data_IF_171937955616
#
_entry.id   IF_171937955616
#
_cell.length_a   1.000
_cell.length_b   1.000
_cell.length_c   1.000
_cell.angle_alpha   90.00
_cell.angle_beta   90.00
_cell.angle_gamma   90.00
#
_symmetry.space_group_name_H-M   'P 1'
#
loop_
_entity.id
_entity.type
_entity.pdbx_description
1 polymer ?
#
# COMPACT_ATOMS: atom_id res chain seq x y z
N UNK A 1 -30.95 1.13 12.92
CA UNK A 1 -29.36 1.03 13.43
C UNK A 1 -29.64 0.00 15.05
N UNK A 2 -29.02 -1.49 14.90
CA UNK A 2 -29.37 -2.65 15.94
C UNK A 2 -28.66 -2.32 17.40
N UNK A 3 -27.40 -1.06 16.85
CA UNK A 3 -26.89 -1.15 18.71
C UNK A 3 -26.66 0.63 18.77
N UNK A 4 -27.11 1.14 18.56
CA UNK A 4 -27.15 2.40 18.93
C UNK A 4 -26.39 2.95 20.44
N UNK A 5 -26.05 2.12 21.63
CA UNK A 5 -25.58 2.33 22.54
C UNK A 5 -23.99 2.34 21.95
N UNK A 6 -23.72 1.31 21.34
CA UNK A 6 -22.35 0.86 20.71
C UNK A 6 -21.88 1.97 19.61
N UNK A 7 -22.64 2.18 19.23
CA UNK A 7 -22.64 3.88 17.68
C UNK A 7 -22.28 4.82 18.39
N UNK A 8 -23.04 5.04 19.73
CA UNK A 8 -22.95 6.53 20.13
C UNK A 8 -21.33 6.37 20.88
N UNK A 9 -21.02 5.43 21.54
CA UNK A 9 -19.74 4.84 22.40
C UNK A 9 -18.60 4.89 20.96
N UNK A 10 -18.85 4.58 20.04
CA UNK A 10 -17.73 4.75 19.10
C UNK A 10 -17.34 5.84 18.15
N UNK A 11 -19.04 6.80 18.23
CA UNK A 11 -19.00 8.40 17.96
C UNK A 11 -18.04 8.82 18.93
N UNK A 12 -18.07 9.15 19.95
CA UNK A 12 -17.51 9.38 21.35
C UNK A 12 -15.83 9.34 20.83
N UNK A 13 -15.72 8.20 20.54
CA UNK A 13 -14.24 7.72 20.65
C UNK A 13 -13.67 7.54 19.65
N UNK A 14 -14.01 8.05 18.62
CA UNK A 14 -13.71 8.07 16.65
C UNK A 14 -14.08 9.15 16.05
N UNK A 15 -14.62 9.72 16.51
CA UNK A 15 -15.29 10.95 15.78
C UNK A 15 -16.73 10.24 15.00
N UNK A 16 -16.09 10.13 13.75
CA UNK A 16 -17.11 9.79 12.45
C UNK A 16 -17.06 8.41 12.72
N UNK A 17 -18.33 8.07 12.47
CA UNK A 17 -19.16 6.35 12.44
C UNK A 17 -19.69 6.62 10.84
N UNK A 18 -19.80 5.11 10.18
CA UNK A 18 -19.66 5.11 9.23
C UNK A 18 -20.73 3.89 9.05
N UNK A 19 -22.30 3.63 8.84
CA UNK A 19 -22.82 2.43 9.00
C UNK A 19 -22.73 1.75 8.00
N UNK A 20 -22.84 0.40 7.88
CA UNK A 20 -22.96 -0.67 7.08
C UNK A 20 -24.03 -1.56 6.95
N UNK A 21 -25.05 -2.04 5.96
CA UNK A 21 -25.62 -2.63 6.37
C UNK A 21 -27.25 -2.22 7.50
N UNK A 22 -27.66 -1.35 7.78
CA UNK A 22 -28.01 -0.52 8.66
C UNK A 22 -29.56 -1.20 8.63
N UNK A 23 -29.86 -1.76 10.21
CA UNK A 23 -30.84 -2.33 10.30
C UNK A 23 -30.82 -3.95 10.32
N UNK A 24 -29.67 -4.52 9.30
CA UNK A 24 -29.64 -5.84 9.06
C UNK A 24 -29.02 -6.87 10.16
N UNK A 25 -29.47 -7.99 10.25
CA UNK A 25 -29.52 -8.68 11.31
C UNK A 25 -28.21 -9.58 10.64
N UNK A 26 -27.44 -10.04 11.79
CA UNK A 26 -26.42 -10.86 11.69
C UNK A 26 -26.59 -12.33 11.40
N UNK A 27 -26.26 -13.12 10.53
CA UNK A 27 -26.59 -14.28 10.67
C UNK A 27 -25.20 -15.48 10.99
N UNK A 28 -25.57 -16.60 11.18
CA UNK A 28 -24.78 -17.33 11.41
C UNK A 28 -24.62 -18.44 11.20
N UNK A 29 -24.47 -19.78 10.84
CA UNK A 29 -24.37 -20.81 10.53
C UNK A 29 -23.28 -21.96 10.92
N UNK A 30 -23.74 -22.83 11.64
CA UNK A 30 -23.09 -23.94 11.88
C UNK A 30 -23.37 -25.25 10.90
N UNK A 31 -22.37 -26.24 11.00
CA UNK A 31 -21.79 -27.70 10.39
C UNK A 31 -20.87 -28.33 11.38
N UNK A 32 -21.56 -29.13 11.45
CA UNK A 32 -20.14 -30.42 11.78
C UNK A 32 -19.34 -30.86 11.41
N UNK A 33 -18.04 -30.63 11.27
CA UNK A 33 -16.80 -31.33 10.49
C UNK A 33 -16.97 -32.78 10.64
N UNK A 34 -16.11 -33.41 9.76
CA UNK A 34 -15.52 -35.29 9.77
C UNK A 34 -15.48 -35.36 11.18
N UNK A 35 -15.11 -34.62 12.06
CA UNK A 35 -14.20 -34.95 13.82
C UNK A 35 -15.37 -34.56 14.74
N UNK A 36 -16.68 -34.33 13.90
CA UNK A 36 -17.79 -34.29 14.90
C UNK A 36 -18.06 -32.91 15.63
N UNK A 37 -16.49 -31.93 15.14
CA UNK A 37 -16.47 -30.54 15.74
C UNK A 37 -17.32 -29.59 15.18
N UNK A 38 -18.46 -28.71 16.01
CA UNK A 38 -18.85 -27.89 15.02
C UNK A 38 -18.24 -26.67 14.70
N UNK A 39 -18.32 -26.61 13.24
CA UNK A 39 -17.77 -25.49 12.92
C UNK A 39 -18.89 -24.32 12.45
N UNK A 40 -18.36 -23.21 12.77
CA UNK A 40 -19.66 -21.87 12.58
C UNK A 40 -18.69 -21.39 11.47
N UNK A 41 -19.84 -20.26 10.45
CA UNK A 41 -19.44 -18.81 9.98
C UNK A 41 -20.35 -18.02 9.94
N UNK A 42 -20.26 -17.00 9.23
CA UNK A 42 -20.78 -16.13 9.01
C UNK A 42 -21.38 -16.17 7.27
N UNK A 43 -22.97 -16.29 7.30
CA UNK A 43 -24.00 -16.66 6.21
C UNK A 43 -24.11 -15.33 5.79
N UNK A 44 -24.62 -14.21 6.61
CA UNK A 44 -24.92 -12.87 5.79
C UNK A 44 -23.86 -12.19 7.09
N UNK A 45 -23.36 -10.58 6.49
CA UNK A 45 -23.03 -9.94 6.97
C UNK A 45 -24.55 -8.56 7.48
N UNK A 46 -24.09 -9.17 9.01
CA UNK A 46 -25.05 -8.07 9.46
C UNK A 46 -24.58 -6.18 9.77
N UNK A 47 -25.22 -4.83 10.07
CA UNK A 47 -25.19 -4.03 10.22
C UNK A 47 -23.63 -4.10 11.65
N UNK A 48 -22.48 -2.90 10.45
CA UNK A 48 -21.34 -2.90 11.32
C UNK A 48 -21.63 -1.21 11.25
N UNK A 49 -20.33 -1.14 12.27
CA UNK A 49 -20.06 0.24 12.40
C UNK A 49 -18.96 0.17 11.87
N UNK A 50 -18.08 1.21 11.27
CA UNK A 50 -16.79 1.57 10.60
C UNK A 50 -16.11 2.78 10.90
N UNK A 51 -14.56 2.68 10.97
CA UNK A 51 -14.28 4.14 11.74
C UNK A 51 -12.79 3.70 11.34
N UNK A 52 -12.28 4.84 11.32
CA UNK A 52 -10.92 4.72 10.91
C UNK A 52 -9.51 3.78 12.35
N UNK A 53 -9.32 3.08 11.68
CA UNK A 53 -8.54 2.36 12.75
C UNK A 53 -7.07 2.64 13.75
N UNK A 54 -7.72 3.53 14.60
CA UNK A 54 -6.36 3.69 15.54
C UNK A 54 -4.99 3.18 15.27
N UNK A 55 -5.23 1.71 15.39
CA UNK A 55 -3.37 0.46 15.43
C UNK A 55 -2.92 1.21 13.80
N UNK A 56 -3.42 1.19 12.70
CA UNK A 56 -2.75 1.49 11.51
C UNK A 56 -2.87 2.76 10.78
N UNK A 57 -3.52 3.87 11.43
CA UNK A 57 -4.07 5.32 11.34
C UNK A 57 -5.08 5.08 9.93
N UNK A 58 -5.29 4.34 9.50
CA UNK A 58 -6.37 4.52 8.67
C UNK A 58 -7.25 5.35 8.16
N UNK A 59 -7.30 6.05 7.49
CA UNK A 59 -8.60 7.04 7.40
C UNK A 59 -9.55 6.63 6.15
N UNK A 60 -9.73 5.67 5.75
CA UNK A 60 -11.29 5.43 5.40
C UNK A 60 -12.10 4.36 5.43
N UNK A 61 -12.20 4.19 6.93
CA UNK A 61 -13.30 3.50 7.87
C UNK A 61 -13.21 2.26 7.96
N UNK A 62 -11.73 1.23 7.43
CA UNK A 62 -11.61 0.12 7.31
C UNK A 62 -11.89 -0.88 9.05
N UNK A 63 -11.77 -0.02 9.75
CA UNK A 63 -12.29 -1.07 11.12
C UNK A 63 -13.30 -1.07 11.46
N UNK A 64 -13.97 -2.39 10.66
CA UNK A 64 -15.35 -2.80 11.13
C UNK A 64 -15.79 -3.35 12.51
N UNK A 65 -16.91 -3.32 13.13
CA UNK A 65 -17.49 -3.47 14.30
C UNK A 65 -18.68 -3.87 13.71
N UNK A 66 -18.52 -5.46 14.23
CA UNK A 66 -20.22 -5.59 14.07
C UNK A 66 -21.11 -4.76 15.52
N UNK A 67 -22.73 -4.69 14.91
CA UNK A 67 -23.52 -4.20 16.01
C UNK A 67 -23.18 -5.69 17.53
N UNK A 68 -22.58 -6.79 17.09
CA UNK A 68 -23.49 -7.62 17.76
C UNK A 68 -22.12 -8.16 18.94
N UNK A 69 -20.98 -6.73 18.43
CA UNK A 69 -20.20 -6.66 19.24
C UNK A 69 -20.14 -6.55 21.00
N UNK A 70 -19.86 -7.65 21.75
CA UNK A 70 -19.78 -7.90 23.28
C UNK A 70 -21.51 -8.17 23.56
N UNK A 71 -22.25 -7.95 23.04
CA UNK A 71 -23.96 -9.23 23.05
C UNK A 71 -23.57 -10.18 23.23
N UNK A 72 -22.54 -11.11 23.11
CA UNK A 72 -22.54 -12.40 23.42
C UNK A 72 -21.86 -12.83 24.02
N UNK A 73 -22.30 -13.23 25.83
CA UNK A 73 -21.74 -13.66 26.83
C UNK A 73 -21.65 -14.94 27.01
N UNK A 74 -21.61 -15.43 25.98
CA UNK A 74 -20.98 -16.92 26.30
C UNK A 74 -19.73 -17.50 25.16
N UNK A 75 -19.16 -16.55 24.78
CA UNK A 75 -17.98 -16.89 23.76
C UNK A 75 -18.42 -17.98 22.78
N UNK A 76 -19.18 -17.64 21.83
CA UNK A 76 -20.02 -19.28 21.43
C UNK A 76 -18.87 -18.35 20.02
N UNK A 77 -18.80 -16.85 19.49
CA UNK A 77 -17.80 -16.46 18.43
C UNK A 77 -16.48 -15.83 19.10
N UNK A 78 -15.51 -16.27 18.93
CA UNK A 78 -13.95 -15.64 18.79
C UNK A 78 -14.31 -13.91 18.50
N UNK A 79 -14.83 -12.95 19.49
CA UNK A 79 -14.67 -11.55 19.23
C UNK A 79 -13.77 -10.74 18.32
N UNK A 80 -12.35 -11.64 18.00
CA UNK A 80 -11.89 -11.39 16.89
C UNK A 80 -12.48 -11.29 15.56
N UNK A 81 -13.65 -11.76 15.06
CA UNK A 81 -14.50 -12.21 14.02
C UNK A 81 -15.59 -10.79 13.88
N UNK A 82 -15.47 -10.51 15.16
CA UNK A 82 -17.00 -9.12 15.19
C UNK A 82 -16.27 -7.98 15.44
N UNK A 83 -14.67 -7.84 15.71
CA UNK A 83 -13.76 -6.53 15.10
C UNK A 83 -12.88 -7.10 14.19
N UNK A 84 -13.10 -6.35 12.64
CA UNK A 84 -11.89 -6.92 11.53
C UNK A 84 -11.65 -4.77 10.98
N UNK A 85 -10.31 -5.09 10.92
CA UNK A 85 -9.55 -4.11 10.19
C UNK A 85 -9.18 -4.57 8.59
N UNK A 86 -9.89 -4.12 7.78
CA UNK A 86 -10.02 -4.26 6.46
C UNK A 86 -8.49 -3.68 5.60
N UNK A 87 -7.53 -3.59 6.71
CA UNK A 87 -6.57 -2.10 5.95
C UNK A 87 -5.57 -3.42 5.97
N UNK A 88 -4.62 -4.11 5.14
CA UNK A 88 -3.81 -4.61 4.58
C UNK A 88 -2.76 -5.75 5.96
N UNK A 89 -3.65 -6.44 6.31
CA UNK A 89 -2.69 -7.44 7.13
C UNK A 89 -3.00 -6.63 8.83
N UNK A 90 -3.61 -5.56 8.45
CA UNK A 90 -4.11 -4.92 10.44
C UNK A 90 -3.77 -5.95 11.21
N UNK A 91 -4.98 -7.17 10.83
CA UNK A 91 -5.25 -7.80 12.38
C UNK A 91 -4.23 -8.91 12.53
N UNK A 92 -3.61 -9.52 11.47
CA UNK A 92 -2.49 -10.53 11.35
C UNK A 92 -1.25 -10.28 11.68
N UNK A 93 -0.82 -8.93 11.68
CA UNK A 93 0.24 -8.28 12.94
C UNK A 93 0.10 -8.12 13.87
N UNK A 94 -1.12 -7.68 14.67
CA UNK A 94 -1.53 -7.70 16.11
C UNK A 94 -1.97 -9.27 16.30
N UNK A 95 -2.32 -10.42 15.49
CA UNK A 95 -2.62 -11.98 16.43
C UNK A 95 -0.97 -12.06 16.26
N UNK A 96 -0.12 -12.08 15.58
CA UNK A 96 1.15 -12.86 16.16
C UNK A 96 1.85 -11.89 16.88
N UNK A 97 1.71 -10.70 17.35
CA UNK A 97 2.30 -10.13 18.97
C UNK A 97 1.22 -10.32 19.73
N UNK A 98 1.70 -11.70 20.28
CA UNK A 98 1.05 -12.30 21.41
C UNK A 98 1.08 -11.75 22.43
N UNK A 99 2.06 -11.10 22.70
CA UNK A 99 2.87 -10.31 23.63
C UNK A 99 2.21 -8.62 24.19
N UNK A 100 1.16 -8.15 24.17
CA UNK A 100 0.90 -6.94 24.30
C UNK A 100 0.64 -6.03 23.16
N UNK A 101 -0.52 -5.10 23.87
CA UNK A 101 -0.90 -3.71 24.00
C UNK A 101 -1.23 -3.11 22.17
N UNK A 102 -1.18 -4.01 20.93
CA UNK A 102 -1.48 -3.50 19.92
C UNK A 102 -3.04 -4.17 19.30
N UNK A 103 -3.42 -5.00 19.84
CA UNK A 103 -5.24 -5.44 19.45
C UNK A 103 -5.82 -4.84 19.37
N UNK A 104 -6.68 -4.25 18.04
CA UNK A 104 -7.74 -3.16 18.13
C UNK A 104 -8.84 -4.19 19.48
N UNK A 105 -8.86 -5.07 19.50
CA UNK A 105 -10.16 -5.77 20.46
C UNK A 105 -9.67 -5.37 21.55
N UNK A 106 -8.13 -5.22 22.12
CA UNK A 106 -8.14 -5.22 23.63
C UNK A 106 -8.11 -3.37 23.98
N UNK A 107 -7.53 -2.90 22.50
CA UNK A 107 -7.95 -1.26 22.61
C UNK A 107 -9.32 -1.04 23.10
N UNK A 108 -10.60 -1.27 21.96
CA UNK A 108 -11.67 -1.22 22.21
C UNK A 108 -12.63 -2.09 23.68
N UNK A 109 -11.72 -2.94 24.06
CA UNK A 109 -12.47 -3.13 25.46
C UNK A 109 -12.05 -2.71 26.37
N UNK A 110 -10.57 -2.40 26.65
CA UNK A 110 -10.31 -1.13 27.82
C UNK A 110 -11.09 0.12 27.92
N UNK A 111 -11.52 0.49 26.20
CA UNK A 111 -11.54 2.08 26.10
C UNK A 111 -13.52 1.77 26.60
N UNK A 112 -13.79 0.88 26.28
CA UNK A 112 -15.61 1.11 26.27
C UNK A 112 -16.03 -0.15 26.95
N UNK A 113 -14.98 -0.76 27.81
CA UNK A 113 -15.46 -1.91 28.86
C UNK A 113 -15.78 -1.61 30.07
N UNK A 114 -16.07 -0.54 30.59
CA UNK A 114 -16.95 0.23 31.66
C UNK A 114 -18.01 0.99 31.39
N UNK A 115 -18.08 1.40 30.31
CA UNK A 115 -19.45 2.24 29.99
C UNK A 115 -20.43 1.24 29.15
N UNK A 116 -19.82 0.52 28.00
CA UNK A 116 -20.52 -0.57 27.08
C UNK A 116 -20.82 -1.70 27.58
N UNK A 117 -20.08 -2.22 28.21
CA UNK A 117 -19.87 -4.25 28.83
C UNK A 117 -21.03 -4.16 29.69
N UNK A 118 -21.03 -2.95 30.39
CA UNK A 118 -21.62 -3.21 31.79
C UNK A 118 -23.41 -3.07 31.63
N UNK A 119 -23.68 -2.36 30.35
CA UNK A 119 -24.78 -1.67 29.59
C UNK A 119 -25.50 -3.10 28.65
N UNK A 120 -25.01 -4.03 28.40
CA UNK A 120 -25.83 -5.04 27.53
C UNK A 120 -26.37 -6.14 28.16
N UNK A 121 -27.72 -6.16 28.27
CA UNK A 121 -28.08 -7.10 28.32
C UNK A 121 -28.43 -8.11 27.16
N UNK A 122 -28.25 -9.31 27.63
CA UNK A 122 -28.26 -10.41 26.57
C UNK A 122 -29.37 -10.26 25.67
N UNK A 123 -28.86 -10.40 24.22
CA UNK A 123 -30.36 -10.36 23.26
C UNK A 123 -29.69 -11.82 23.01
N UNK A 124 -30.20 -12.70 21.97
CA UNK A 124 -29.93 -13.89 21.41
C UNK A 124 -29.98 -13.72 20.25
N UNK A 125 -28.02 -13.53 19.63
CA UNK A 125 -27.59 -13.00 18.21
C UNK A 125 -26.96 -14.36 17.68
N UNK A 126 -27.76 -15.15 16.69
CA UNK A 126 -26.91 -16.12 15.69
C UNK A 126 -26.45 -15.32 14.27
N UNK A 127 -24.87 -15.93 14.39
CA UNK A 127 -24.13 -15.86 13.54
C UNK A 127 -23.69 -16.64 12.42
N UNK A 128 -23.52 -16.53 11.11
CA UNK A 128 -22.83 -17.61 10.45
C UNK A 128 -21.75 -17.28 10.08
N UNK A 129 -20.67 -17.89 9.82
CA UNK A 129 -19.70 -17.85 9.36
C UNK A 129 -19.25 -18.20 7.85
N UNK A 130 -18.58 -17.83 6.78
CA UNK A 130 -17.92 -18.08 5.22
C UNK A 130 -16.46 -18.20 5.79
N UNK A 131 -15.99 -19.97 5.59
CA UNK A 131 -14.90 -19.57 5.09
C UNK A 131 -14.53 -18.96 3.31
N UNK A 132 -14.08 -17.93 3.40
CA UNK A 132 -13.30 -17.60 2.04
C UNK A 132 -12.34 -18.79 2.01
N UNK A 133 -12.52 -19.16 1.34
CA UNK A 133 -11.06 -19.98 0.86
C UNK A 133 -10.24 -19.48 0.83
N UNK A 134 -9.32 -18.99 1.80
CA UNK A 134 -7.75 -18.62 1.44
C UNK A 134 -6.99 -18.73 0.18
N UNK A 135 -7.13 -18.58 -0.91
CA UNK A 135 -6.97 -18.42 -2.18
C UNK A 135 -5.65 -18.81 -1.72
N UNK A 136 -4.98 -20.41 -2.22
CA UNK A 136 -3.40 -20.56 -2.53
C UNK A 136 -2.70 -18.92 -2.84
N UNK A 137 -1.70 -19.22 -1.84
CA UNK A 137 -0.76 -17.63 -2.39
C UNK A 137 -0.64 -17.58 -3.50
N UNK A 138 -0.84 -17.12 -4.34
CA UNK A 138 -0.12 -17.09 -5.67
C UNK A 138 1.45 -17.04 -5.73
N UNK A 139 2.43 -17.88 -6.25
CA UNK A 139 3.60 -18.00 -5.98
C UNK A 139 4.09 -16.74 -6.84
N UNK A 140 4.63 -15.80 -6.36
CA UNK A 140 5.43 -14.83 -7.51
C UNK A 140 6.06 -15.74 -8.67
N UNK A 141 5.68 -15.30 -9.76
CA UNK A 141 6.74 -15.67 -10.99
C UNK A 141 7.87 -14.63 -10.85
N UNK A 142 9.26 -15.48 -10.88
CA UNK A 142 10.37 -14.98 -10.98
C UNK A 142 10.59 -13.61 -12.28
N UNK A 143 11.48 -13.36 -11.85
CA UNK A 143 11.99 -12.77 -12.82
C UNK A 143 12.29 -13.36 -14.22
N UNK A 144 12.05 -12.61 -15.48
CA UNK A 144 12.96 -13.52 -16.28
C UNK A 144 14.39 -13.64 -16.38
N UNK A 145 14.32 -14.76 -17.18
CA UNK A 145 15.93 -15.04 -17.04
C UNK A 145 16.30 -14.84 -17.92
N UNK A 146 18.03 -14.72 -18.41
CA UNK A 146 18.87 -14.45 -19.36
C UNK A 146 18.59 -14.59 -20.81
N UNK A 147 18.03 -15.60 -21.45
CA UNK A 147 17.30 -16.02 -22.34
C UNK A 147 16.17 -15.57 -22.67
N UNK A 148 15.21 -14.79 -21.93
CA UNK A 148 14.26 -13.71 -22.80
C UNK A 148 14.01 -12.88 -22.88
N UNK A 149 15.38 -12.26 -21.90
CA UNK A 149 15.87 -10.32 -22.10
C UNK A 149 16.94 -10.05 -22.27
N UNK A 150 17.00 -8.98 -22.93
CA UNK A 150 18.41 -8.49 -23.50
C UNK A 150 18.63 -7.49 -22.22
N UNK A 151 19.74 -7.42 -21.76
CA UNK A 151 20.46 -5.87 -21.03
C UNK A 151 20.26 -4.34 -21.85
N UNK A 152 20.10 -3.54 -21.01
CA UNK A 152 19.67 -2.50 -21.83
C UNK A 152 20.88 -2.17 -22.53
N UNK A 153 22.43 -2.12 -21.63
CA UNK A 153 24.02 -1.95 -21.99
C UNK A 153 24.37 -2.49 -23.51
N UNK A 154 23.46 -3.78 -23.65
CA UNK A 154 23.75 -4.02 -25.20
C UNK A 154 23.08 -3.97 -26.23
N UNK A 155 22.06 -3.34 -25.62
CA UNK A 155 21.14 -3.00 -27.22
C UNK A 155 21.89 -2.24 -28.09
N UNK A 156 21.22 -2.22 -29.29
CA UNK A 156 21.69 -1.55 -30.00
C UNK A 156 21.00 0.12 -30.22
N UNK A 157 22.05 1.63 -30.42
CA UNK A 157 20.89 2.67 -30.05
C UNK A 157 20.09 2.99 -30.95
N UNK A 158 19.75 1.99 -32.35
CA UNK A 158 18.82 2.18 -33.11
C UNK A 158 17.95 1.40 -32.56
N UNK A 159 17.81 0.10 -31.66
CA UNK A 159 16.85 -0.45 -31.17
C UNK A 159 15.49 0.34 -30.58
N UNK A 160 14.45 0.31 -31.13
CA UNK A 160 13.50 0.36 -30.24
C UNK A 160 12.65 1.03 -28.60
N UNK A 161 13.68 0.15 -28.02
CA UNK A 161 13.34 0.26 -26.98
C UNK A 161 14.46 1.10 -26.35
N UNK A 162 15.59 1.21 -26.58
CA UNK A 162 16.67 2.43 -26.25
C UNK A 162 16.30 3.80 -27.02
N UNK A 163 15.45 3.33 -28.09
CA UNK A 163 14.78 4.89 -29.07
C UNK A 163 13.63 5.43 -28.15
N UNK A 164 12.98 4.08 -27.25
CA UNK A 164 12.09 4.62 -26.25
C UNK A 164 12.33 5.13 -24.84
N UNK A 165 13.46 4.54 -24.26
CA UNK A 165 14.30 4.99 -22.97
C UNK A 165 14.83 6.75 -23.23
N UNK A 166 15.40 6.91 -24.45
CA UNK A 166 15.98 8.28 -24.72
C UNK A 166 14.84 9.43 -25.44
N UNK A 167 13.96 8.47 -25.65
CA UNK A 167 12.62 9.76 -26.12
C UNK A 167 12.26 10.36 -24.68
N UNK A 168 12.26 9.30 -23.70
CA UNK A 168 12.43 9.78 -22.50
C UNK A 168 13.39 10.73 -21.52
N UNK A 169 14.58 11.38 -21.94
CA UNK A 169 15.22 11.60 -21.23
C UNK A 169 16.54 10.33 -20.24
N UNK A 170 15.96 9.13 -20.61
CA UNK A 170 16.73 8.48 -19.70
C UNK A 170 17.81 7.63 -20.77
N UNK A 171 18.85 7.37 -20.07
CA UNK A 171 20.33 6.50 -20.54
C UNK A 171 19.83 5.17 -19.84
N UNK A 172 20.08 4.61 -21.37
CA UNK A 172 19.49 2.67 -20.78
C UNK A 172 20.52 1.86 -19.98
N UNK A 173 21.80 2.37 -20.44
CA UNK A 173 22.87 2.40 -19.23
C UNK A 173 22.86 2.61 -17.90
N UNK A 174 22.56 3.49 -17.56
CA UNK A 174 22.00 3.66 -16.54
C UNK A 174 21.06 2.91 -16.38
N UNK A 175 19.84 3.06 -16.44
CA UNK A 175 18.50 2.07 -16.08
C UNK A 175 18.97 0.30 -15.74
N UNK A 176 19.86 -0.03 -16.72
CA UNK A 176 20.39 -1.30 -16.83
C UNK A 176 21.33 -1.70 -15.52
N UNK A 177 22.37 -0.52 -15.09
CA UNK A 177 23.15 -0.71 -14.02
C UNK A 177 23.11 -0.51 -12.92
N UNK A 178 21.69 0.79 -12.27
CA UNK A 178 21.32 1.18 -11.58
C UNK A 178 20.50 0.60 -11.17
N UNK A 179 19.18 0.31 -11.80
CA UNK A 179 17.94 -0.24 -11.98
C UNK A 179 17.57 -1.70 -11.86
N UNK A 180 18.47 -2.74 -13.06
CA UNK A 180 18.48 -3.34 -12.81
C UNK A 180 17.40 -3.64 -14.37
N UNK A 181 16.83 -2.65 -15.04
CA UNK A 181 15.96 -3.16 -16.12
C UNK A 181 16.21 -3.53 -17.08
N UNK A 182 15.87 -4.15 -18.05
CA UNK A 182 15.87 -4.96 -19.05
C UNK A 182 14.63 -5.06 -19.67
N UNK A 183 14.69 -5.29 -21.14
CA UNK A 183 14.19 -5.22 -22.56
C UNK A 183 13.71 -7.13 -22.75
N UNK A 184 12.41 -7.14 -22.82
CA UNK A 184 12.16 -8.36 -23.37
C UNK A 184 11.43 -8.45 -24.32
N UNK A 185 11.41 -9.38 -25.32
CA UNK A 185 11.16 -9.42 -26.17
C UNK A 185 9.61 -10.23 -26.36
N UNK A 186 9.84 -11.31 -25.55
CA UNK A 186 8.66 -12.22 -25.43
C UNK A 186 8.69 -12.62 -24.12
N UNK A 187 7.60 -12.68 -23.20
CA UNK A 187 7.32 -13.44 -21.72
C UNK A 187 5.98 -14.08 -21.58
N UNK A 188 5.96 -15.58 -21.60
CA UNK A 188 4.93 -15.71 -20.76
C UNK A 188 4.51 -15.91 -19.73
N UNK A 189 3.60 -14.97 -19.30
CA UNK A 189 3.09 -15.06 -17.66
C UNK A 189 1.71 -16.10 -17.51
N UNK A 190 1.82 -17.21 -16.59
CA UNK A 190 0.32 -17.90 -16.25
C UNK A 190 -0.63 -16.46 -15.82
N UNK A 191 -1.55 -16.32 -16.33
CA UNK A 191 -2.62 -15.22 -15.89
C UNK A 191 -3.68 -16.12 -14.93
N UNK A 192 -3.63 -16.63 -13.90
CA UNK A 192 -4.41 -17.04 -13.02
C UNK A 192 -4.95 -18.15 -13.42
N UNK A 193 -6.33 -18.82 -13.46
CA UNK A 193 -7.30 -20.02 -14.47
C UNK A 193 -6.94 -19.59 -16.00
N UNK A 194 -6.79 -18.84 -16.56
CA UNK A 194 -7.34 -18.41 -17.98
C UNK A 194 -5.97 -18.59 -18.57
N UNK A 195 -5.22 -19.21 -18.47
CA UNK A 195 -3.73 -20.00 -19.50
C UNK A 195 -2.62 -19.02 -19.20
N UNK A 196 -2.45 -18.56 -20.55
CA UNK A 196 -0.83 -18.12 -20.20
C UNK A 196 -1.39 -16.43 -20.90
N UNK A 197 -0.59 -15.63 -20.71
CA UNK A 197 -0.73 -14.36 -21.21
C UNK A 197 1.20 -13.81 -21.71
N UNK A 198 1.42 -13.55 -22.71
CA UNK A 198 2.55 -13.27 -23.07
C UNK A 198 2.53 -11.67 -23.00
N UNK A 199 3.90 -11.29 -22.73
CA UNK A 199 4.19 -10.17 -22.61
C UNK A 199 5.16 -9.79 -23.32
N UNK A 200 4.78 -9.20 -24.94
CA UNK A 200 5.44 -9.44 -25.84
C UNK A 200 6.30 -7.66 -25.53
N UNK A 201 8.01 -7.34 -25.91
CA UNK A 201 8.00 -6.12 -26.37
C UNK A 201 8.05 -5.44 -25.14
N UNK A 202 8.44 -5.68 -23.86
CA UNK A 202 8.02 -4.72 -22.53
C UNK A 202 9.48 -4.76 -21.92
N UNK A 203 9.65 -3.62 -21.28
CA UNK A 203 10.58 -3.37 -20.22
C UNK A 203 10.47 -4.21 -18.92
N UNK A 204 11.50 -5.01 -18.53
CA UNK A 204 11.04 -5.28 -17.39
C UNK A 204 11.95 -4.58 -16.22
N UNK A 205 11.38 -4.36 -15.01
CA UNK A 205 11.40 -3.89 -14.41
C UNK A 205 11.71 -4.30 -12.66
N UNK A 206 12.85 -4.78 -11.86
CA UNK A 206 13.45 -5.76 -11.16
C UNK A 206 12.15 -4.71 -9.75
N UNK A 207 11.53 -5.39 -9.24
CA UNK A 207 10.96 -4.62 -7.67
C UNK A 207 11.65 -5.09 -6.34
N UNK A 208 11.43 -4.75 -5.27
CA UNK A 208 12.07 -5.08 -3.76
C UNK A 208 11.31 -7.01 -3.94
N UNK A 209 11.45 -7.69 -3.19
CA UNK A 209 11.42 -9.24 -2.58
C UNK A 209 10.76 -9.74 -3.96
N UNK A 210 11.86 -9.86 -4.78
CA UNK A 210 11.41 -10.88 -5.90
C UNK A 210 10.09 -10.72 -6.92
N UNK A 211 9.77 -9.71 -6.77
CA UNK A 211 8.61 -8.83 -7.62
C UNK A 211 9.16 -8.17 -9.19
N UNK A 212 8.43 -7.77 -9.87
CA UNK A 212 8.98 -7.34 -10.76
C UNK A 212 7.54 -6.26 -11.56
N UNK A 213 7.68 -5.69 -12.39
CA UNK A 213 6.88 -4.66 -13.24
C UNK A 213 7.08 -4.71 -14.69
N UNK A 214 6.51 -4.55 -15.82
CA UNK A 214 6.68 -5.09 -16.84
C UNK A 214 6.18 -4.16 -17.50
N UNK A 215 6.53 -2.57 -18.14
CA UNK A 215 5.92 -1.60 -18.87
C UNK A 215 6.33 -1.92 -20.00
N UNK A 216 4.99 -1.50 -20.72
CA UNK A 216 5.05 -0.99 -22.26
C UNK A 216 5.26 -0.15 -22.66
N UNK A 217 6.35 -0.52 -23.97
CA UNK A 217 6.90 0.80 -24.99
C UNK A 217 6.69 1.10 -26.03
N UNK A 218 5.37 -0.07 -26.66
CA UNK A 218 4.75 0.44 -27.72
C UNK A 218 3.53 1.06 -28.13
N UNK A 219 3.08 2.16 -29.07
CA UNK A 219 1.80 2.10 -28.73
C UNK A 219 0.63 1.48 -28.87
N UNK A 220 -0.22 1.87 -27.57
CA UNK A 220 -1.46 0.82 -28.11
C UNK A 220 -1.24 -0.43 -26.75
N UNK A 221 -0.07 -0.82 -26.05
CA UNK A 221 -0.10 -1.90 -25.57
C UNK A 221 -0.96 -1.25 -24.00
N UNK A 222 -1.47 -2.96 -24.21
CA UNK A 222 -2.46 -2.61 -22.16
C UNK A 222 -1.79 -3.53 -21.79
N UNK A 223 -2.00 -3.72 -20.19
CA UNK A 223 -1.75 -2.71 -19.17
C UNK A 223 -0.68 -1.52 -19.94
N UNK A 224 -0.54 -0.54 -19.54
CA UNK A 224 0.73 0.39 -19.32
C UNK A 224 1.76 -0.35 -18.47
N UNK A 225 1.10 -0.75 -17.41
CA UNK A 225 2.41 -1.54 -16.23
C UNK A 225 1.57 -2.87 -15.82
N UNK A 226 1.86 -4.12 -16.32
CA UNK A 226 1.68 -5.69 -15.99
C UNK A 226 2.30 -5.81 -14.59
N UNK A 227 1.87 -5.52 -13.69
CA UNK A 227 2.60 -6.26 -12.11
C UNK A 227 2.68 -7.84 -11.95
N UNK A 228 3.50 -7.71 -11.40
CA UNK A 228 4.32 -9.46 -10.97
C UNK A 228 3.18 -10.09 -10.51
N UNK A 229 1.58 -11.04 -10.85
CA UNK A 229 1.20 -12.07 -10.16
C UNK A 229 1.80 -12.37 -8.81
N UNK A 230 0.89 -12.19 -7.56
CA UNK A 230 1.18 -12.45 -5.93
C UNK A 230 2.06 -11.64 -5.50
N UNK A 231 2.70 -10.60 -6.28
CA UNK A 231 3.57 -9.85 -5.55
C UNK A 231 2.73 -8.42 -5.04
N UNK A 232 2.68 -7.88 -3.82
CA UNK A 232 1.93 -7.29 -3.17
C UNK A 232 2.99 -5.53 -3.24
N UNK A 233 2.45 -4.79 -3.92
CA UNK A 233 3.28 -3.29 -4.44
C UNK A 233 3.24 -2.47 -2.81
N UNK A 234 2.10 -2.32 -2.46
CA UNK A 234 1.66 -1.82 -1.41
C UNK A 234 2.45 -2.34 -0.08
N UNK A 235 3.41 -3.43 -0.50
CA UNK A 235 3.99 -3.42 0.79
C UNK A 235 5.69 -2.97 0.53
N UNK A 236 5.94 -2.45 -0.46
CA UNK A 236 6.88 -2.44 -1.43
C UNK A 236 7.30 -1.23 -1.42
N UNK A 237 8.80 -0.47 -1.35
CA UNK A 237 9.26 0.87 -1.62
C UNK A 237 10.23 0.50 -3.00
N UNK A 238 9.71 1.11 -3.77
CA UNK A 238 10.91 0.57 -4.80
C UNK A 238 11.90 2.01 -5.09
N UNK A 239 13.03 1.50 -5.26
CA UNK A 239 14.29 2.28 -5.12
C UNK A 239 15.23 2.61 -4.05
N UNK A 240 14.59 1.60 -2.29
CA UNK A 240 14.52 1.70 -1.27
C UNK A 240 15.81 1.16 -1.20
N UNK A 241 16.49 0.24 -1.88
CA UNK A 241 17.86 -0.45 -1.66
C UNK A 241 19.44 0.84 -2.10
N UNK A 242 18.86 1.51 -3.00
CA UNK A 242 19.68 2.58 -3.32
C UNK A 242 19.45 3.55 -2.39
N UNK A 243 18.42 3.93 -2.29
CA UNK A 243 18.01 5.49 -1.71
C UNK A 243 18.50 5.26 0.16
N UNK A 244 18.67 4.18 0.41
CA UNK A 244 19.64 3.80 1.58
C UNK A 244 20.84 4.15 2.02
N UNK A 245 21.45 4.70 0.88
CA UNK A 245 22.82 5.71 0.54
C UNK A 245 22.38 6.88 1.17
N UNK A 246 21.31 6.85 1.30
CA UNK A 246 21.27 9.13 1.34
C UNK A 246 20.57 9.01 2.84
N UNK A 247 21.37 8.73 3.66
CA UNK A 247 20.38 8.57 5.32
C UNK A 247 19.51 9.64 5.76
N UNK A 248 20.18 10.66 5.19
CA UNK A 248 19.76 12.27 5.61
C UNK A 248 18.22 12.45 5.38
N UNK A 249 17.69 12.37 4.06
CA UNK A 249 16.14 12.70 3.60
C UNK A 249 15.83 10.83 2.30
N UNK A 250 14.44 11.49 2.10
CA UNK A 250 14.50 10.65 0.70
C UNK A 250 13.30 11.35 0.41
N UNK A 251 13.22 11.16 -1.24
CA UNK A 251 11.89 11.77 -2.06
C UNK A 251 10.89 10.53 -2.23
N UNK A 252 9.53 11.06 -1.65
CA UNK A 252 8.41 10.38 -1.91
C UNK A 252 7.80 10.17 -3.35
N UNK A 253 8.40 9.01 -4.41
CA UNK A 253 7.47 9.47 -5.53
C UNK A 253 6.13 8.85 -5.56
N UNK A 254 5.30 8.62 -6.76
CA UNK A 254 4.27 7.65 -7.24
C UNK A 254 4.85 6.79 -7.60
N UNK A 255 5.43 6.68 -9.29
CA UNK A 255 6.39 5.65 -9.68
C UNK A 255 7.55 5.47 -9.70
N UNK A 256 7.60 4.13 -11.01
CA UNK A 256 9.53 3.75 -10.91
C UNK A 256 10.03 4.78 -11.87
N UNK A 257 9.30 5.66 -12.65
CA UNK A 257 10.01 6.90 -14.14
C UNK A 257 10.53 7.61 -13.18
N UNK A 258 9.18 8.21 -12.04
CA UNK A 258 10.07 9.61 -11.51
C UNK A 258 10.92 9.02 -10.11
N UNK A 259 11.59 8.41 -9.58
CA UNK A 259 12.42 7.42 -8.96
C UNK A 259 13.93 7.35 -10.06
N UNK A 260 13.84 7.03 -11.01
CA UNK A 260 14.84 6.87 -12.81
C UNK A 260 14.92 8.58 -12.78
N UNK A 261 14.12 9.48 -12.48
CA UNK A 261 14.38 10.67 -12.94
C UNK A 261 15.34 11.31 -11.49
N UNK A 262 14.67 11.29 -10.38
CA UNK A 262 15.63 11.82 -9.39
C UNK A 262 16.76 10.98 -9.32
N UNK A 263 17.15 9.81 -9.39
CA UNK A 263 18.19 9.16 -8.67
C UNK A 263 18.20 8.38 -7.30
N UNK A 264 19.37 8.30 -6.33
CA UNK A 264 19.38 7.75 -5.63
C UNK A 264 18.55 8.12 -4.40
N UNK A 265 18.30 9.71 -3.96
CA UNK A 265 17.80 9.51 -3.38
C UNK A 265 16.18 9.43 -3.23
N UNK A 266 15.64 8.21 -3.69
CA UNK A 266 14.24 9.01 -3.95
C UNK A 266 13.94 6.93 -4.07
N UNK A 267 12.42 6.97 -3.37
CA UNK A 267 11.56 6.06 -3.39
C UNK A 267 10.20 6.32 -4.01
N UNK A 268 9.27 5.05 -4.94
CA UNK A 268 8.10 5.08 -5.30
C UNK A 268 7.25 4.05 -4.37
N UNK A 269 6.02 4.05 -4.32
CA UNK A 269 4.74 3.72 -3.36
C UNK A 269 4.13 2.83 -4.36
N UNK A 270 4.41 2.90 -5.88
CA UNK A 270 3.64 2.11 -6.85
C UNK A 270 2.02 2.31 -6.86
N UNK A 271 1.75 4.03 -6.76
CA UNK A 271 0.32 3.96 -6.66
C UNK A 271 -0.05 5.73 -5.99
N UNK A 272 -0.45 6.07 -5.76
CA UNK A 272 -1.69 7.28 -5.31
C UNK A 272 -1.49 7.57 -3.96
N UNK A 273 -1.53 6.30 -3.21
CA UNK A 273 -1.65 6.38 -1.94
C UNK A 273 -0.43 5.76 -1.03
N UNK A 274 -0.11 6.66 -0.07
CA UNK A 274 0.83 5.71 1.24
C UNK A 274 0.51 4.61 1.77
N UNK A 275 0.91 3.24 1.48
CA UNK A 275 0.49 2.12 2.71
C UNK A 275 0.74 2.17 4.18
N UNK A 276 0.32 1.71 5.03
CA UNK A 276 0.88 1.54 6.51
C UNK A 276 2.59 0.67 6.49
N UNK A 277 2.23 -0.16 5.26
CA UNK A 277 3.83 -1.00 5.41
C UNK A 277 5.09 -0.15 4.83
N UNK A 278 4.40 0.88 4.12
CA UNK A 278 5.54 1.22 3.54
C UNK A 278 5.79 2.75 3.95
N UNK A 279 4.90 3.07 4.77
CA UNK A 279 4.92 4.11 6.13
C UNK A 279 6.29 4.01 7.59
N UNK A 280 5.94 2.45 7.48
CA UNK A 280 6.79 2.33 8.93
C UNK A 280 8.42 2.04 7.77
N UNK A 281 8.46 1.23 6.38
CA UNK A 281 9.59 1.34 5.66
C UNK A 281 10.46 2.51 5.98
N UNK A 282 9.59 3.65 5.41
CA UNK A 282 9.67 5.58 5.94
C UNK A 282 10.52 5.34 6.91
N UNK A 283 9.82 5.20 8.51
CA UNK A 283 10.06 5.77 9.61
C UNK A 283 11.92 4.71 9.81
N UNK A 284 11.57 3.89 9.50
CA UNK A 284 12.84 2.64 9.71
C UNK A 284 14.04 3.48 9.41
N UNK A 285 14.02 4.28 7.91
CA UNK A 285 15.46 4.53 7.24
C UNK A 285 15.65 6.02 7.27
N UNK A 286 14.63 7.00 7.38
CA UNK A 286 14.69 8.39 6.99
C UNK A 286 13.97 8.54 8.22
N UNK A 287 14.26 10.25 8.56
CA UNK A 287 13.40 11.32 9.57
C UNK A 287 13.02 12.71 8.83
N UNK A 288 13.32 12.48 7.28
CA UNK A 288 13.15 13.20 6.43
C UNK A 288 12.47 12.83 5.43
N UNK A 289 11.25 13.21 4.65
CA UNK A 289 10.35 12.89 3.55
C UNK A 289 9.95 13.81 2.95
N UNK A 290 10.95 14.45 1.80
CA UNK A 290 9.79 15.35 0.83
C UNK A 290 9.39 14.79 0.05
N UNK A 291 7.68 14.99 -0.05
CA UNK A 291 6.65 14.44 -1.02
C UNK A 291 6.38 14.84 -2.20
N UNK A 292 6.42 14.31 -3.15
CA UNK A 292 6.30 14.87 -4.44
C UNK A 292 5.51 13.33 -5.38
N UNK A 293 3.90 13.98 -5.08
CA UNK A 293 3.36 12.55 -5.51
C UNK A 293 2.69 13.51 -7.07
N UNK A 294 1.98 12.97 -8.21
CA UNK A 294 2.08 13.22 -9.68
C UNK A 294 1.48 14.34 -9.56
N UNK A 295 1.25 15.67 -10.04
CA UNK A 295 -0.10 16.96 -9.87
C UNK A 295 -0.93 16.27 -10.43
N UNK A 296 -1.93 16.00 -10.40
CA UNK A 296 -3.31 15.63 -11.28
C UNK A 296 -4.37 17.30 -11.38
N UNK A 297 -4.98 17.70 -11.99
CA UNK A 297 -5.56 18.52 -11.94
C UNK A 297 -7.09 18.79 -11.28
N UNK A 298 -7.00 17.21 -10.67
CA UNK A 298 -8.32 17.38 -10.14
C UNK A 298 -7.82 17.58 -8.30
N UNK A 299 -8.97 17.84 -7.47
CA UNK A 299 -8.86 18.21 -6.06
C UNK A 299 -8.76 17.05 -4.91
N UNK A 300 -8.64 15.71 -5.62
CA UNK A 300 -8.45 14.57 -5.37
C UNK A 300 -6.76 14.39 -4.62
N UNK A 301 -5.88 14.51 -5.67
CA UNK A 301 -4.65 14.61 -5.48
C UNK A 301 -4.09 15.68 -4.83
N UNK A 302 -4.52 16.64 -4.19
CA UNK A 302 -4.17 17.92 -2.92
C UNK A 302 -3.95 17.25 -1.88
N UNK A 303 -5.70 16.41 -1.79
CA UNK A 303 -5.34 15.63 -0.93
C UNK A 303 -4.74 14.53 -0.94
N UNK A 304 -4.03 13.95 -1.69
CA UNK A 304 -3.26 12.57 -1.31
C UNK A 304 -1.98 12.79 -0.84
N UNK A 305 -1.11 13.86 -1.42
CA UNK A 305 0.08 14.83 -0.86
C UNK A 305 -0.38 15.08 1.03
N UNK A 306 -1.26 15.80 0.94
CA UNK A 306 -1.42 16.12 2.57
C UNK A 306 -2.28 14.91 3.30
N UNK A 307 -2.46 13.42 2.69
CA UNK A 307 -2.17 12.46 3.29
C UNK A 307 -1.28 11.76 3.69
N UNK A 308 -0.57 11.79 3.02
CA UNK A 308 0.93 11.18 3.03
C UNK A 308 1.40 11.97 4.01
N UNK A 309 1.45 13.11 3.75
CA UNK A 309 2.47 14.17 5.12
C UNK A 309 2.08 14.09 6.21
N UNK A 310 0.31 13.81 6.44
CA UNK A 310 -0.11 13.67 7.88
C UNK A 310 0.36 12.69 8.25
N UNK A 311 0.03 11.33 7.36
CA UNK A 311 0.73 10.27 7.59
C UNK A 311 2.18 9.83 8.34
N UNK A 312 2.88 10.32 7.62
CA UNK A 312 4.06 10.71 7.80
C UNK A 312 4.62 11.45 9.27
N UNK A 313 3.54 12.31 9.34
CA UNK A 313 4.37 13.65 10.38
C UNK A 313 3.70 12.53 11.76
N UNK A 314 2.51 12.09 11.53
CA UNK A 314 1.91 11.39 12.53
C UNK A 314 2.82 10.50 13.57
N UNK A 315 3.97 9.79 12.86
CA UNK A 315 5.07 9.00 13.03
C UNK A 315 6.45 9.11 13.59
N UNK A 316 6.74 10.97 13.41
CA UNK A 316 7.30 11.52 13.56
C UNK A 316 8.28 11.41 12.89
N UNK A 317 8.22 11.68 11.44
CA UNK A 317 8.79 11.86 10.10
C UNK A 317 8.65 13.36 9.65
N UNK A 318 9.55 14.13 9.56
CA UNK A 318 9.47 15.59 8.96
C UNK A 318 9.39 15.57 7.90
N UNK A 319 8.20 15.96 7.20
CA UNK A 319 7.95 16.31 5.69
C UNK A 319 8.07 17.53 5.44
N UNK A 320 8.51 17.81 3.74
CA UNK A 320 8.40 18.91 3.01
C UNK A 320 7.39 18.50 1.37
N UNK A 321 6.38 19.55 1.29
CA UNK A 321 5.73 19.01 -0.14
C UNK A 321 6.62 19.47 -1.34
N UNK A 322 7.20 18.78 -2.36
CA UNK A 322 8.02 19.04 -3.57
C UNK A 322 6.80 19.75 -4.42
N UNK A 323 7.08 20.67 -4.82
CA UNK A 323 6.01 21.32 -6.16
C UNK A 323 6.82 21.63 -7.36
N UNK A 324 6.48 20.86 -8.57
CA UNK A 324 7.03 20.99 -9.87
C UNK A 324 6.43 21.95 -10.51
N UNK A 325 7.21 22.67 -11.60
CA UNK A 325 6.58 23.48 -12.73
C UNK A 325 5.83 23.15 -13.63
N UNK A 326 4.65 23.75 -13.41
CA UNK A 326 3.43 23.18 -14.32
C UNK A 326 3.08 22.11 -13.87
N UNK A 327 1.63 21.46 -14.35
CA UNK A 327 1.31 19.84 -13.99
C UNK A 327 2.23 18.87 -14.68
N UNK A 328 3.65 19.18 -14.18
CA UNK A 328 4.11 18.13 -14.66
C UNK A 328 4.77 16.67 -13.22
N UNK A 329 4.35 15.59 -14.11
CA UNK A 329 5.03 14.29 -13.13
C UNK A 329 6.69 14.52 -13.13
N UNK A 330 7.49 14.05 -11.91
CA UNK A 330 8.77 14.13 -12.23
C UNK A 330 9.48 13.33 -13.37
N UNK A 331 9.10 12.58 -14.25
CA UNK A 331 9.10 11.51 -14.98
C UNK A 331 9.90 12.46 -16.48
N UNK A 332 9.10 14.10 -16.36
CA UNK A 332 9.03 14.84 -17.09
C UNK A 332 9.84 16.37 -17.42
N UNK A 333 10.29 16.30 -15.84
CA UNK A 333 11.46 17.53 -15.64
C UNK A 333 12.13 16.78 -15.97
N UNK A 334 13.69 18.21 -16.57
CA UNK A 334 15.22 17.39 -16.51
C UNK A 334 15.54 17.21 -14.84
N UNK A 335 16.21 16.71 -14.78
CA UNK A 335 17.14 16.85 -13.36
C UNK A 335 17.69 17.84 -12.55
N UNK A 336 18.10 18.79 -13.35
CA UNK A 336 18.06 20.53 -13.11
C UNK A 336 17.07 21.04 -12.73
N UNK A 337 16.33 21.05 -13.42
CA UNK A 337 15.01 21.64 -12.98
C UNK A 337 13.96 21.04 -11.72
N UNK A 338 13.94 19.63 -11.75
CA UNK A 338 13.71 19.23 -10.58
C UNK A 338 14.57 19.55 -8.76
N UNK A 339 15.33 19.08 -9.24
CA UNK A 339 16.51 19.64 -8.16
C UNK A 339 16.53 20.95 -7.77
N UNK A 340 15.97 22.20 -8.30
CA UNK A 340 16.22 23.19 -8.14
C UNK A 340 14.84 23.35 -7.11
N UNK A 341 13.71 22.26 -7.65
CA UNK A 341 12.54 22.83 -7.21
C UNK A 341 12.49 21.82 -5.48
N UNK A 342 13.14 21.20 -5.84
CA UNK A 342 13.00 19.88 -4.54
C UNK A 342 13.88 21.02 -3.29
N UNK A 343 15.18 21.62 -3.64
CA UNK A 343 15.68 22.59 -2.47
C UNK A 343 15.05 23.40 -2.06
N UNK A 344 14.32 24.09 -3.16
CA UNK A 344 13.57 25.48 -3.32
C UNK A 344 12.26 24.92 -2.06
N UNK A 345 11.66 24.00 -2.47
CA UNK A 345 10.83 23.64 -1.50
C UNK A 345 11.27 23.21 0.39
N UNK A 346 12.34 22.63 -0.04
CA UNK A 346 13.08 22.10 1.45
C UNK A 346 13.32 23.35 2.24
N UNK A 347 14.18 23.80 1.61
CA UNK A 347 14.67 25.15 2.31
C UNK A 347 13.62 26.23 2.81
N UNK A 348 12.41 26.17 1.70
CA UNK A 348 11.20 27.22 2.53
C UNK A 348 10.75 26.30 3.33
N UNK A 349 10.56 24.91 3.65
CA UNK A 349 10.51 23.93 4.85
C UNK A 349 11.21 23.86 5.97
N UNK A 350 12.42 24.76 5.93
CA UNK A 350 13.56 24.56 6.94
C UNK A 350 14.48 23.80 7.07
N UNK A 351 14.43 22.60 5.67
CA UNK A 351 15.36 21.65 5.18
C UNK A 351 16.39 22.08 4.44
N UNK A 352 17.01 22.64 5.15
CA UNK A 352 18.47 23.45 4.08
C UNK A 352 19.70 22.50 3.67
N UNK A 353 19.76 21.26 4.63
CA UNK A 353 20.38 19.96 4.05
C UNK A 353 20.45 19.08 2.95
N UNK A 354 19.43 19.55 2.37
CA UNK A 354 18.43 18.78 1.75
C UNK A 354 19.29 19.60 0.11
N UNK A 355 19.90 18.73 0.00
CA UNK A 355 20.71 18.97 -1.66
C UNK A 355 20.65 17.68 -2.66
N UNK A 356 20.55 18.40 -3.85
CA UNK A 356 21.27 17.03 -5.32
C UNK A 356 22.65 16.62 -4.52
N UNK A 357 22.50 15.47 -4.49
CA UNK A 357 23.46 14.28 -4.52
C UNK A 357 24.58 14.82 -5.63
N UNK A 358 25.76 15.24 -4.93
CA UNK A 358 27.33 15.01 -5.87
C UNK A 358 27.21 13.78 -7.01
N UNK A 359 27.53 13.24 -7.81
CA UNK A 359 27.45 12.48 -8.84
C UNK A 359 29.08 11.17 -8.03
N UNK A 360 27.95 10.85 -6.91
CA UNK A 360 29.16 9.99 -6.75
C UNK A 360 29.45 8.70 -8.14
N UNK A 361 30.48 9.16 -8.30
CA UNK A 361 31.28 8.27 -9.25
C UNK A 361 30.86 6.73 -8.83
N UNK A 362 29.86 5.95 -9.57
CA UNK A 362 30.17 4.67 -9.25
C UNK A 362 31.09 3.58 -9.72
#
# INVERSE_FOLDING_TARGET
MLNPKLHNSLKRLFGEVRISNEDKPLVIGSRLDHDGKERRWKEQGGETYNVCCPMCGDTRFRLSISYAWGLDKKEKYPTSKLVNCFNERCQERYEEDRQDRGNVRLFLERRLRESYMKQVNSGNVHVRAVTKDRGKKEALIPFPEAAWCEPLDTISKAHYAAQFIRSRNFDPVVLYKTWGVVFCHDYPVKANNRGYQWLANRLFIPTPNGGWQARAIRSGQTPKYFTCPGWKKSHQLYGCDVARGFPEFTLLCEGVTDVWRVGGPAVAIFGKSLSHSQTVQLRQNWNTVGVMLDPDAETDKVNSVRRAMNQLNNIGINTFRVTLPGEKDAADCTQDVLWKCVEKSAASAGFTYVKRPEERAV
#
